data_IF_803306813993
#
_entry.id   IF_803306813993
#
_cell.length_a   1.000
_cell.length_b   1.000
_cell.length_c   1.000
_cell.angle_alpha   90.00
_cell.angle_beta   90.00
_cell.angle_gamma   90.00
#
_symmetry.space_group_name_H-M   'P 1'
#
loop_
_entity.id
_entity.type
_entity.pdbx_description
1 polymer ?
#
# COMPACT_ATOMS: atom_id res chain seq x y z
N UNK A 1 45.07 21.78 -37.78
CA UNK A 1 44.33 22.84 -37.54
C UNK A 1 43.25 23.36 -38.45
N UNK A 2 42.20 22.99 -38.64
CA UNK A 2 41.40 23.57 -37.22
C UNK A 2 39.82 22.96 -37.07
N UNK A 3 38.77 23.11 -36.09
CA UNK A 3 37.47 22.93 -36.20
C UNK A 3 37.14 21.65 -36.60
N UNK A 4 37.28 20.94 -35.45
CA UNK A 4 36.32 19.97 -34.92
C UNK A 4 35.32 20.98 -33.81
N UNK A 5 33.92 21.07 -34.12
CA UNK A 5 33.49 22.19 -33.01
C UNK A 5 33.16 21.28 -31.32
N UNK A 6 33.19 22.53 -30.62
CA UNK A 6 33.62 21.42 -28.89
C UNK A 6 32.29 21.78 -28.48
N UNK A 7 31.11 21.44 -28.68
CA UNK A 7 29.87 21.50 -28.39
C UNK A 7 29.09 20.09 -28.32
N UNK A 8 30.00 18.80 -29.22
CA UNK A 8 29.64 17.77 -29.18
C UNK A 8 30.00 17.06 -27.67
N UNK A 9 31.32 16.90 -27.56
CA UNK A 9 32.32 16.50 -26.34
C UNK A 9 31.56 16.61 -24.55
N UNK A 10 31.09 18.59 -24.66
CA UNK A 10 29.80 18.63 -23.50
C UNK A 10 28.56 17.83 -23.05
N UNK A 11 28.68 17.12 -24.24
CA UNK A 11 26.84 16.36 -24.11
C UNK A 11 27.06 15.38 -23.89
N UNK A 12 27.95 14.60 -23.55
CA UNK A 12 27.68 13.08 -23.32
C UNK A 12 28.08 12.86 -21.66
N UNK A 13 28.62 13.87 -21.32
CA UNK A 13 28.47 14.06 -19.40
C UNK A 13 26.84 14.32 -19.02
N UNK A 14 26.32 15.41 -19.92
CA UNK A 14 25.03 16.03 -19.68
C UNK A 14 23.85 14.85 -20.08
N UNK A 15 24.08 13.83 -20.83
CA UNK A 15 23.02 12.78 -21.17
C UNK A 15 23.52 11.48 -20.61
N UNK A 16 24.22 11.66 -19.69
CA UNK A 16 24.55 10.76 -18.26
C UNK A 16 23.84 10.88 -17.14
N UNK A 17 23.65 12.34 -17.46
CA UNK A 17 22.60 12.79 -15.99
C UNK A 17 21.30 12.82 -17.05
N UNK A 18 20.79 12.03 -16.83
CA UNK A 18 19.51 11.97 -15.48
C UNK A 18 18.17 11.10 -15.58
N UNK A 19 18.97 10.00 -16.53
CA UNK A 19 17.87 8.56 -15.43
C UNK A 19 18.15 8.26 -14.58
N UNK A 20 17.60 9.04 -13.29
CA UNK A 20 18.22 8.41 -11.73
C UNK A 20 17.39 7.50 -11.43
N UNK A 21 17.25 6.16 -11.85
CA UNK A 21 16.60 5.22 -11.20
C UNK A 21 15.86 5.29 -9.41
N UNK A 22 16.61 5.64 -9.45
CA UNK A 22 16.15 5.62 -7.65
C UNK A 22 16.07 7.79 -7.32
N UNK A 23 15.17 8.01 -6.73
CA UNK A 23 14.65 9.32 -5.95
C UNK A 23 14.64 9.41 -4.04
N UNK A 24 15.43 9.95 -3.38
CA UNK A 24 15.34 9.92 -2.04
C UNK A 24 14.51 11.40 -1.50
N UNK A 25 13.06 11.08 -1.06
CA UNK A 25 11.96 11.85 -1.27
C UNK A 25 12.19 12.31 0.58
N UNK A 26 12.07 13.67 0.74
CA UNK A 26 12.28 14.03 1.63
C UNK A 26 11.37 15.04 2.35
N UNK A 27 9.97 14.74 2.27
CA UNK A 27 9.05 14.96 2.79
C UNK A 27 7.46 16.52 2.03
N UNK A 28 8.71 16.84 1.17
CA UNK A 28 8.13 17.69 0.58
C UNK A 28 6.95 17.74 -0.14
N UNK A 29 5.62 18.28 0.59
CA UNK A 29 4.43 17.73 -1.17
C UNK A 29 4.05 18.02 -1.95
N UNK A 30 5.06 18.82 -2.97
CA UNK A 30 4.71 18.73 -4.80
C UNK A 30 6.18 18.23 -4.76
N UNK A 31 6.56 16.79 -4.93
CA UNK A 31 8.49 16.72 -5.24
C UNK A 31 8.27 16.69 -6.44
N UNK A 32 9.30 17.03 -7.10
CA UNK A 32 9.57 16.89 -8.46
C UNK A 32 10.23 15.89 -8.74
N UNK A 33 9.91 14.75 -8.99
CA UNK A 33 10.37 13.71 -9.66
C UNK A 33 11.06 13.63 -10.62
N UNK A 34 12.19 13.14 -11.10
CA UNK A 34 13.43 13.44 -12.17
C UNK A 34 12.54 12.65 -12.92
N UNK A 35 13.19 12.85 -14.50
CA UNK A 35 12.26 11.41 -15.33
C UNK A 35 13.54 10.29 -15.21
N UNK A 36 12.74 9.01 -15.39
CA UNK A 36 13.37 8.05 -15.58
C UNK A 36 13.17 7.07 -13.90
N UNK A 37 13.12 8.01 -12.81
CA UNK A 37 12.78 7.51 -11.53
C UNK A 37 11.66 5.91 -12.00
N UNK A 38 11.97 5.15 -10.90
CA UNK A 38 11.70 3.80 -10.57
C UNK A 38 11.36 3.28 -9.33
N UNK A 39 12.02 3.31 -8.49
CA UNK A 39 12.34 3.56 -7.04
C UNK A 39 12.60 4.75 -5.94
N UNK A 40 11.56 5.13 -5.34
CA UNK A 40 11.44 5.98 -3.53
C UNK A 40 11.93 5.24 -2.64
N UNK A 41 12.79 5.98 -2.14
CA UNK A 41 13.47 5.55 -0.78
C UNK A 41 12.78 6.90 -0.35
N UNK A 42 11.80 6.80 0.64
CA UNK A 42 11.73 8.21 1.99
C UNK A 42 12.88 8.23 2.92
N UNK A 43 13.24 9.34 3.18
CA UNK A 43 14.51 9.42 3.65
C UNK A 43 13.52 9.56 5.40
N UNK A 44 14.49 9.15 6.61
CA UNK A 44 14.39 8.41 7.52
C UNK A 44 13.51 9.43 8.36
N UNK A 45 14.31 10.62 8.07
CA UNK A 45 13.21 12.45 8.62
C UNK A 45 11.64 12.34 8.19
N UNK A 46 11.21 11.65 7.47
CA UNK A 46 10.32 11.92 7.43
C UNK A 46 9.10 11.53 7.90
N UNK A 47 8.35 11.57 8.88
CA UNK A 47 7.47 11.05 9.58
C UNK A 47 5.97 11.28 8.76
N UNK A 48 5.85 12.00 8.00
CA UNK A 48 4.60 11.66 7.47
C UNK A 48 4.67 11.93 5.22
N UNK A 49 3.91 11.27 4.94
CA UNK A 49 3.93 11.70 3.40
C UNK A 49 2.52 12.33 3.26
N UNK A 50 2.51 13.74 3.21
CA UNK A 50 1.53 14.23 2.49
C UNK A 50 0.86 14.09 1.85
N UNK A 51 -0.47 14.94 1.64
CA UNK A 51 -1.58 14.22 0.57
C UNK A 51 -0.97 14.43 -1.25
N UNK A 52 -1.40 13.47 -1.85
CA UNK A 52 -1.27 13.92 -3.08
C UNK A 52 -0.09 14.12 -3.77
N UNK A 53 1.42 13.94 -2.94
CA UNK A 53 2.59 13.88 -2.74
C UNK A 53 2.84 13.07 -4.59
N UNK A 54 2.27 11.79 -4.22
CA UNK A 54 2.94 11.24 -5.57
C UNK A 54 1.70 11.15 -6.81
N UNK A 55 0.67 12.04 -6.03
CA UNK A 55 -0.95 11.37 -7.48
C UNK A 55 -0.39 11.11 -9.01
N UNK A 56 -0.84 10.31 -9.16
CA UNK A 56 -0.62 9.82 -11.00
C UNK A 56 0.37 9.29 -11.16
N UNK A 57 1.32 9.15 -10.17
CA UNK A 57 2.54 9.29 -11.15
C UNK A 57 2.66 7.98 -11.60
N UNK A 58 3.15 7.77 -12.81
CA UNK A 58 3.36 6.47 -14.12
C UNK A 58 4.32 5.78 -13.99
N UNK A 59 5.67 6.17 -13.45
CA UNK A 59 7.30 5.78 -13.58
C UNK A 59 7.79 4.97 -12.16
N UNK A 60 7.09 5.46 -10.92
CA UNK A 60 7.42 4.71 -9.73
C UNK A 60 6.80 3.58 -10.19
N UNK A 61 8.10 2.53 -9.46
CA UNK A 61 7.37 0.92 -9.33
C UNK A 61 7.64 0.07 -7.83
N UNK A 62 9.16 0.98 -7.46
CA UNK A 62 9.19 0.67 -6.29
C UNK A 62 9.03 1.83 -5.05
N UNK A 63 8.59 1.38 -3.70
CA UNK A 63 8.52 2.17 -2.56
C UNK A 63 9.56 1.81 -1.47
N UNK A 64 9.93 2.41 -1.01
CA UNK A 64 10.81 2.19 0.18
C UNK A 64 10.25 2.95 1.66
N UNK A 65 9.70 2.93 2.40
CA UNK A 65 9.27 3.84 3.89
C UNK A 65 10.04 2.74 4.72
N UNK A 66 10.90 3.92 6.06
CA UNK A 66 11.27 3.27 6.74
C UNK A 66 11.03 3.69 8.30
N UNK A 67 10.98 5.08 8.07
CA UNK A 67 10.67 6.20 8.91
C UNK A 67 9.29 7.01 9.12
N UNK A 68 8.18 6.66 8.01
CA UNK A 68 7.03 7.06 7.92
C UNK A 68 6.00 6.45 9.00
N UNK A 69 4.84 7.34 9.29
CA UNK A 69 4.22 6.85 10.51
C UNK A 69 2.86 7.00 9.53
N UNK A 70 2.01 7.87 9.05
CA UNK A 70 1.25 8.63 8.40
C UNK A 70 1.46 8.68 6.91
N UNK A 71 0.91 7.76 5.76
CA UNK A 71 0.45 8.41 4.57
C UNK A 71 -0.82 8.95 4.54
N UNK A 72 -0.78 10.11 4.05
CA UNK A 72 -2.18 11.21 3.84
C UNK A 72 -2.79 10.92 2.75
N UNK A 73 -4.12 10.84 2.45
CA UNK A 73 -4.82 10.54 1.66
C UNK A 73 -4.86 11.23 0.46
N UNK A 74 -4.79 10.15 -0.51
CA UNK A 74 -4.56 10.66 -2.03
C UNK A 74 -2.99 9.98 -2.66
N UNK A 75 -2.34 10.02 -1.68
CA UNK A 75 -0.31 10.22 -1.75
C UNK A 75 -0.10 9.67 -3.07
N UNK A 76 -0.50 8.24 -3.04
CA UNK A 76 -0.31 7.39 -4.31
C UNK A 76 -1.42 7.05 -5.08
N UNK A 77 -2.42 7.51 -4.99
CA UNK A 77 -3.54 7.77 -5.87
C UNK A 77 -3.27 7.44 -7.33
N UNK A 78 -3.58 6.26 -8.41
CA UNK A 78 -3.45 5.71 -10.01
C UNK A 78 -2.34 6.30 -9.85
N UNK A 79 -0.69 5.38 -8.58
CA UNK A 79 0.17 5.30 -8.95
C UNK A 79 0.57 3.49 -9.80
N UNK A 80 0.06 3.46 -11.29
CA UNK A 80 -0.22 2.22 -12.15
C UNK A 80 0.41 1.29 -12.43
N UNK A 81 1.61 2.13 -12.48
CA UNK A 81 3.29 0.70 -12.10
C UNK A 81 4.03 1.05 -11.00
N UNK A 82 3.28 1.28 -10.20
CA UNK A 82 4.01 1.22 -8.55
C UNK A 82 3.30 -0.27 -8.47
N UNK A 83 4.40 -1.59 -7.84
CA UNK A 83 4.49 -2.98 -7.97
C UNK A 83 4.77 -3.32 -6.71
N UNK A 84 5.51 -2.71 -5.99
CA UNK A 84 6.52 -2.94 -4.69
C UNK A 84 6.20 -1.96 -3.45
N UNK A 85 5.93 -1.94 -2.49
CA UNK A 85 5.54 -1.13 -1.34
C UNK A 85 6.03 -1.37 -0.16
N UNK A 86 7.34 -1.11 0.42
CA UNK A 86 7.57 -1.87 1.57
C UNK A 86 7.82 -0.66 2.86
N UNK A 87 6.88 -0.80 3.92
CA UNK A 87 6.56 0.28 5.05
C UNK A 87 6.27 -0.64 6.26
N UNK A 88 7.46 -1.09 6.67
CA UNK A 88 7.14 -1.46 8.11
C UNK A 88 6.68 -0.72 9.37
N UNK A 89 6.97 0.73 9.33
CA UNK A 89 6.91 1.32 10.34
C UNK A 89 5.79 2.30 10.02
N UNK A 90 4.84 2.07 9.05
CA UNK A 90 3.80 2.57 8.93
C UNK A 90 2.05 2.15 9.76
N UNK A 91 2.01 3.30 10.21
CA UNK A 91 0.62 3.03 11.25
C UNK A 91 -0.39 3.11 10.45
N UNK A 92 -0.17 3.99 9.78
CA UNK A 92 -1.74 4.71 9.11
C UNK A 92 -1.77 4.97 7.56
N UNK A 93 -2.38 4.39 6.98
CA UNK A 93 -2.81 5.28 5.55
C UNK A 93 -4.49 4.81 5.55
N UNK A 94 -4.22 6.45 5.09
CA UNK A 94 -5.54 7.43 4.44
C UNK A 94 -6.59 7.11 3.46
N UNK A 95 -7.56 7.81 3.25
CA UNK A 95 -8.12 7.71 1.65
C UNK A 95 -7.97 7.74 0.20
N UNK A 96 -8.05 6.80 0.16
CA UNK A 96 -7.63 6.65 -1.65
C UNK A 96 -6.20 6.58 -1.79
N UNK A 97 -5.16 6.52 -0.55
CA UNK A 97 -3.83 6.27 -0.60
C UNK A 97 -3.05 5.69 -1.48
N UNK A 98 -3.53 4.50 -1.83
CA UNK A 98 -2.51 3.51 -2.87
C UNK A 98 -4.01 2.99 -4.06
N UNK A 99 -5.47 3.73 -4.17
CA UNK A 99 -6.21 3.60 -5.20
C UNK A 99 -5.97 3.60 -6.01
N UNK A 100 -6.57 2.66 -7.00
CA UNK A 100 -6.11 2.27 -8.70
C UNK A 100 -4.53 2.17 -8.43
N UNK A 101 -3.70 1.41 -7.67
CA UNK A 101 -2.13 1.33 -7.74
C UNK A 101 -2.73 -0.03 -8.66
N UNK A 102 -3.25 -0.18 -10.01
CA UNK A 102 -3.12 -1.32 -10.63
C UNK A 102 -2.61 -2.59 -10.78
N UNK A 103 -1.16 -2.40 -10.96
CA UNK A 103 0.50 -3.37 -10.68
C UNK A 103 0.88 -3.51 -9.51
N UNK A 104 0.30 -2.98 -8.29
CA UNK A 104 0.85 -3.32 -6.83
C UNK A 104 0.43 -4.70 -6.97
N UNK A 105 1.57 -5.86 -6.05
CA UNK A 105 1.74 -6.89 -6.33
C UNK A 105 2.03 -7.26 -4.82
N UNK A 106 3.02 -6.57 -4.14
CA UNK A 106 3.78 -6.60 -2.99
C UNK A 106 3.49 -5.55 -1.95
N UNK A 107 2.93 -5.56 -0.76
CA UNK A 107 3.08 -4.83 0.08
C UNK A 107 3.65 -5.32 1.33
N UNK A 108 4.42 -4.65 2.10
CA UNK A 108 5.04 -5.64 3.42
C UNK A 108 4.56 -3.84 4.13
N UNK A 109 4.14 -4.76 5.10
CA UNK A 109 3.28 -3.71 6.36
C UNK A 109 3.28 -3.99 7.63
N UNK A 110 4.14 -3.71 8.74
CA UNK A 110 4.41 -4.45 9.91
C UNK A 110 3.96 -3.82 11.38
N UNK A 111 3.24 -2.52 11.02
CA UNK A 111 2.92 -1.51 12.23
C UNK A 111 1.10 -0.95 11.41
N UNK A 112 0.42 -1.13 10.55
CA UNK A 112 -0.21 -0.91 9.77
C UNK A 112 -1.69 -1.29 10.78
N UNK A 113 -2.19 -0.01 11.37
CA UNK A 113 -3.13 -0.67 12.58
C UNK A 113 -4.30 0.45 11.79
N UNK A 114 -4.14 1.16 10.72
CA UNK A 114 -5.82 1.53 10.19
C UNK A 114 -5.22 2.48 8.90
N UNK A 115 -6.30 1.36 7.95
CA UNK A 115 -6.38 1.21 6.74
C UNK A 115 -7.92 2.30 6.09
N UNK A 116 -7.38 3.12 5.38
CA UNK A 116 -8.93 4.45 5.08
C UNK A 116 -9.30 3.72 4.24
N UNK A 117 -10.82 4.22 4.20
CA UNK A 117 -11.52 4.39 2.87
C UNK A 117 -10.95 4.01 1.51
N UNK A 118 -11.13 2.89 0.97
CA UNK A 118 -10.93 2.97 -0.50
C UNK A 118 -8.85 2.77 -0.43
N UNK A 119 -8.40 2.55 0.31
CA UNK A 119 -7.16 3.27 0.71
C UNK A 119 -5.99 2.14 -0.44
N UNK A 120 -6.56 0.80 -0.53
CA UNK A 120 -6.02 0.01 -1.81
C UNK A 120 -6.90 -0.88 -2.80
N UNK A 121 -7.88 0.12 -2.86
CA UNK A 121 -9.08 -0.19 -3.60
C UNK A 121 -8.34 -0.65 -5.20
N UNK A 122 -8.57 -1.43 -5.84
CA UNK A 122 -8.75 -1.64 -7.86
C UNK A 122 -7.00 -2.17 -7.27
N UNK A 123 -6.36 -2.29 -6.30
CA UNK A 123 -4.86 -2.88 -6.63
C UNK A 123 -5.31 -4.41 -6.95
N UNK A 124 -5.85 -4.26 -8.45
CA UNK A 124 -6.06 -5.72 -9.14
C UNK A 124 -4.69 -6.61 -9.34
N UNK A 125 -3.78 -6.64 -8.82
CA UNK A 125 -2.31 -7.51 -8.78
C UNK A 125 -2.24 -7.75 -7.68
N UNK A 126 -2.91 -7.16 -6.46
CA UNK A 126 -2.70 -7.52 -4.99
C UNK A 126 -3.17 -9.08 -5.47
N UNK A 127 -2.00 -9.67 -4.47
CA UNK A 127 -2.13 -11.27 -4.40
C UNK A 127 -2.72 -11.72 -2.66
N UNK A 128 -1.77 -10.72 -1.88
CA UNK A 128 -1.71 -11.41 -0.22
C UNK A 128 -1.16 -10.32 0.12
N UNK A 129 -2.13 -10.29 1.36
CA UNK A 129 -1.45 -9.35 2.67
C UNK A 129 -1.68 -9.43 4.15
N UNK A 130 -0.46 -9.12 4.44
CA UNK A 130 -0.65 -9.23 6.33
C UNK A 130 -0.77 -8.39 6.98
N UNK A 131 -1.54 -8.13 7.95
CA UNK A 131 -2.08 -6.84 8.45
C UNK A 131 -1.95 -7.55 9.89
N UNK A 132 -0.84 -7.85 10.74
CA UNK A 132 -0.68 -8.48 11.81
C UNK A 132 -0.70 -7.38 13.25
N UNK A 133 -1.43 -6.01 12.62
CA UNK A 133 -1.32 -4.75 14.02
C UNK A 133 -2.94 -4.24 13.51
N UNK A 134 -3.85 -4.48 12.23
CA UNK A 134 -4.91 -3.92 11.90
C UNK A 134 -5.69 -4.14 12.94
N UNK A 135 -6.22 -2.65 13.51
CA UNK A 135 -7.49 -2.55 14.13
C UNK A 135 -8.63 -2.05 13.31
N UNK A 136 -8.14 -1.22 12.59
CA UNK A 136 -9.44 -0.91 11.48
C UNK A 136 -9.06 -1.02 10.15
N UNK A 137 -9.99 -1.46 9.46
CA UNK A 137 -10.51 -1.54 8.11
C UNK A 137 -11.76 -1.00 7.83
N UNK A 138 -11.36 0.21 7.03
CA UNK A 138 -12.32 1.22 6.31
C UNK A 138 -13.19 0.78 5.68
N UNK A 139 -14.49 1.53 5.08
CA UNK A 139 -15.14 0.68 3.91
C UNK A 139 -14.48 0.65 2.92
N UNK A 140 -14.74 0.13 1.74
CA UNK A 140 -14.10 -0.33 0.33
C UNK A 140 -12.51 -0.71 0.64
N UNK A 141 -11.39 -0.59 1.36
CA UNK A 141 -10.63 -0.23 1.40
C UNK A 141 -9.97 -1.11 0.74
N UNK A 142 -10.20 -2.30 0.12
CA UNK A 142 -9.51 -3.53 -0.47
C UNK A 142 -10.85 -3.96 -1.99
N UNK A 143 -11.25 -3.11 -1.93
CA UNK A 143 -12.79 -3.16 -3.08
C UNK A 143 -11.84 -3.53 -4.09
N UNK A 144 -12.64 -3.81 -5.33
CA UNK A 144 -12.01 -4.35 -6.44
C UNK A 144 -10.61 -4.86 -7.14
N UNK A 145 -9.84 -5.39 -5.30
CA UNK A 145 -8.45 -5.99 -5.51
C UNK A 145 -8.54 -7.74 -6.05
N UNK A 146 -8.93 -7.84 -7.65
CA UNK A 146 -9.25 -8.80 -7.91
C UNK A 146 -8.38 -10.38 -7.99
N UNK A 147 -7.41 -10.13 -7.82
CA UNK A 147 -6.26 -11.29 -7.64
C UNK A 147 -5.76 -11.42 -6.32
N UNK A 148 -6.43 -10.62 -5.33
CA UNK A 148 -6.02 -11.02 -3.57
C UNK A 148 -6.89 -12.18 -3.25
N UNK A 149 -6.21 -13.38 -3.25
CA UNK A 149 -6.28 -14.60 -2.60
C UNK A 149 -5.97 -15.07 -1.33
N UNK A 150 -5.68 -13.99 -0.44
CA UNK A 150 -5.27 -14.38 1.07
C UNK A 150 -5.67 -12.91 1.68
N UNK A 151 -5.86 -12.69 2.82
CA UNK A 151 -5.30 -11.67 4.08
C UNK A 151 -5.53 -12.49 4.86
N UNK A 152 -4.20 -11.53 5.92
CA UNK A 152 -4.30 -12.06 7.48
C UNK A 152 -3.90 -11.25 8.23
N UNK A 153 -5.43 -11.35 9.47
CA UNK A 153 -5.27 -10.57 10.38
C UNK A 153 -4.39 -10.75 11.83
N UNK A 154 -3.97 -10.02 12.52
CA UNK A 154 -3.47 -10.03 13.74
C UNK A 154 -5.24 -10.11 15.13
N UNK A 155 -4.56 -10.61 15.80
CA UNK A 155 -5.53 -10.45 17.16
C UNK A 155 -6.16 -9.24 17.48
N UNK A 156 -5.74 -8.21 16.75
CA UNK A 156 -6.07 -6.82 17.68
C UNK A 156 -7.51 -5.82 16.58
N UNK A 157 -7.93 -6.66 15.60
CA UNK A 157 -8.60 -5.96 14.73
C UNK A 157 -9.98 -5.92 15.44
N UNK A 158 -10.51 -4.78 15.24
CA UNK A 158 -11.62 -4.33 16.02
C UNK A 158 -12.88 -4.02 15.15
N UNK A 159 -12.48 -3.72 13.58
CA UNK A 159 -13.63 -3.61 12.67
C UNK A 159 -13.48 -3.89 11.48
N UNK A 160 -14.41 -3.99 10.58
CA UNK A 160 -14.33 -4.27 9.15
C UNK A 160 -15.70 -3.10 8.67
N UNK A 161 -15.30 -2.59 7.77
CA UNK A 161 -16.35 -1.56 7.16
C UNK A 161 -17.05 -2.21 5.65
N UNK A 162 -18.15 -1.39 5.40
CA UNK A 162 -18.89 -2.18 4.18
C UNK A 162 -18.12 -1.89 3.58
N UNK A 163 -18.59 -3.49 2.30
CA UNK A 163 -17.93 -3.45 0.96
C UNK A 163 -16.28 -3.35 1.31
N UNK A 164 -15.47 -3.77 2.85
CA UNK A 164 -14.14 -3.69 2.56
C UNK A 164 -13.23 -4.80 1.88
N UNK A 165 -14.05 -6.02 0.88
CA UNK A 165 -13.39 -6.85 0.26
C UNK A 165 -14.30 -7.16 -0.39
N UNK A 166 -15.16 -6.06 -1.23
CA UNK A 166 -16.13 -6.07 -2.76
C UNK A 166 -15.50 -6.59 -3.69
N UNK A 167 -15.88 -7.56 -4.39
CA UNK A 167 -15.39 -8.38 -5.85
C UNK A 167 -13.64 -8.39 -5.48
N UNK A 168 -13.41 -9.00 -4.59
CA UNK A 168 -12.36 -9.54 -4.18
C UNK A 168 -12.23 -10.91 -5.53
N UNK A 169 -12.70 -11.45 -6.48
CA UNK A 169 -13.14 -12.18 -7.23
C UNK A 169 -12.25 -13.26 -7.00
N UNK A 170 -10.80 -13.02 -6.75
CA UNK A 170 -9.81 -14.43 -6.25
C UNK A 170 -9.96 -14.77 -5.08
N UNK A 171 -10.62 -14.39 -3.84
CA UNK A 171 -10.45 -14.62 -2.29
C UNK A 171 -10.90 -15.10 -2.00
N UNK A 172 -10.33 -16.64 -1.71
CA UNK A 172 -10.68 -17.97 -1.61
C UNK A 172 -10.38 -17.99 0.36
N UNK A 173 -10.26 -17.70 1.26
CA UNK A 173 -10.08 -18.17 2.12
C UNK A 173 -9.74 -16.74 3.03
N UNK A 174 -10.36 -16.03 4.36
CA UNK A 174 -10.21 -15.25 5.18
C UNK A 174 -10.47 -15.87 6.45
N UNK A 175 -9.56 -15.08 7.62
CA UNK A 175 -9.18 -15.37 8.93
C UNK A 175 -9.60 -14.05 9.73
N UNK A 176 -11.05 -14.37 10.34
CA UNK A 176 -11.33 -13.23 10.88
C UNK A 176 -11.30 -13.76 12.64
N UNK A 177 -10.42 -12.82 13.41
CA UNK A 177 -10.44 -12.94 14.79
C UNK A 177 -11.72 -12.68 15.19
N UNK A 178 -12.35 -13.41 16.56
CA UNK A 178 -13.74 -12.91 16.93
C UNK A 178 -12.96 -12.39 18.13
N UNK A 179 -13.52 -10.96 18.43
CA UNK A 179 -13.13 -10.45 19.50
C UNK A 179 -14.15 -10.09 20.10
N UNK A 180 -14.87 -9.62 21.49
CA UNK A 180 -15.82 -9.48 21.92
C UNK A 180 -15.86 -7.63 21.15
N UNK A 181 -17.06 -7.18 20.61
CA UNK A 181 -17.49 -6.16 20.07
C UNK A 181 -16.85 -5.65 19.11
N UNK A 182 -16.47 -6.92 17.92
CA UNK A 182 -15.89 -6.47 16.75
C UNK A 182 -17.10 -5.96 15.73
N UNK A 183 -16.92 -4.97 15.25
CA UNK A 183 -17.56 -4.10 14.42
C UNK A 183 -17.82 -5.02 12.71
N UNK A 184 -18.93 -5.45 11.89
CA UNK A 184 -18.66 -5.68 10.99
C UNK A 184 -19.67 -5.02 10.23
N UNK A 185 -19.63 -4.22 9.35
CA UNK A 185 -21.00 -4.27 8.23
C UNK A 185 -21.37 -5.28 7.10
N UNK A 186 -22.67 -5.35 6.66
CA UNK A 186 -23.37 -5.46 5.91
C UNK A 186 -22.55 -5.66 4.43
N UNK A 187 -22.82 -6.75 3.65
CA UNK A 187 -21.95 -7.04 2.04
C UNK A 187 -20.05 -6.89 2.17
N UNK A 188 -19.84 -7.02 3.80
CA UNK A 188 -18.04 -6.76 3.18
C UNK A 188 -17.12 -7.71 2.31
N UNK A 189 -17.63 -8.66 2.50
CA UNK A 189 -17.44 -10.00 1.00
C UNK A 189 -18.58 -10.00 -0.73
N UNK A 190 -19.30 -9.31 -0.18
CA UNK A 190 -20.13 -8.69 -1.58
C UNK A 190 -18.89 -9.16 -2.92
N UNK A 191 -19.40 -10.12 -4.30
CA UNK A 191 -18.94 -10.45 -5.18
C UNK A 191 -17.40 -11.23 -5.09
N UNK A 192 -17.45 -11.67 -3.93
CA UNK A 192 -16.45 -12.54 -3.79
C UNK A 192 -16.78 -13.93 -4.22
N UNK A 193 -16.73 -14.00 -5.48
CA UNK A 193 -16.87 -15.36 -6.27
C UNK A 193 -16.26 -16.59 -5.91
N UNK A 194 -15.44 -16.57 -5.43
CA UNK A 194 -14.14 -17.79 -4.95
C UNK A 194 -14.03 -17.94 -3.08
N UNK A 195 -14.97 -17.06 -2.86
CA UNK A 195 -14.52 -17.27 -1.41
C UNK A 195 -15.56 -18.12 -0.53
N UNK A 196 -15.34 -19.52 -0.43
CA UNK A 196 -16.21 -20.93 0.20
C UNK A 196 -16.30 -20.71 1.80
N UNK A 197 -14.88 -20.49 1.99
CA UNK A 197 -14.57 -20.21 3.91
C UNK A 197 -14.26 -18.90 4.39
N UNK A 198 -15.19 -18.46 5.41
CA UNK A 198 -14.94 -17.41 6.49
C UNK A 198 -14.30 -18.01 7.62
N UNK A 199 -13.04 -18.31 8.25
CA UNK A 199 -12.99 -18.87 9.47
C UNK A 199 -12.92 -17.74 10.85
N UNK A 200 -13.56 -18.07 11.32
CA UNK A 200 -14.02 -17.34 12.36
C UNK A 200 -13.14 -17.64 13.85
N UNK A 201 -11.61 -17.58 13.92
CA UNK A 201 -11.24 -17.43 15.33
C UNK A 201 -11.29 -16.92 16.59
N UNK A 202 -11.81 -18.33 18.06
CA UNK A 202 -11.86 -16.97 18.93
C UNK A 202 -10.91 -16.67 19.06
N UNK A 203 -10.31 -15.20 19.58
CA UNK A 203 -9.06 -15.22 20.42
C UNK A 203 -8.52 -15.44 21.12
N UNK A 204 -7.20 -16.69 21.39
CA UNK A 204 -7.17 -17.36 22.04
C UNK A 204 -6.71 -16.45 23.22
N UNK A 205 -7.12 -16.56 24.23
CA UNK A 205 -7.03 -15.74 26.39
C UNK A 205 -6.16 -17.37 25.86
N UNK A 206 -4.54 -16.54 26.12
CA UNK A 206 -3.86 -18.37 26.46
C UNK A 206 -4.59 -17.91 28.00
N UNK A 207 -5.45 -18.79 28.92
CA UNK A 207 -5.64 -19.36 30.02
C UNK A 207 -4.80 -19.99 30.10
N UNK A 208 -3.84 -20.05 29.97
CA UNK A 208 -2.81 -20.57 31.27
C UNK A 208 -3.07 -21.50 32.64
N UNK A 209 -3.88 -22.46 32.30
CA UNK A 209 -4.96 -23.11 33.41
C UNK A 209 -3.28 -23.43 34.01
N UNK A 210 -2.34 -23.27 34.36
CA UNK A 210 -1.82 -24.34 35.29
C UNK A 210 -2.44 -24.68 36.56
N UNK A 211 -2.85 -25.82 36.98
CA UNK A 211 -2.92 -26.17 38.33
C UNK A 211 -1.67 -26.46 39.50
#
# INVERSE_FOLDING_TARGET
ITNRSPCYDLLLPLMHFMMAEEFIYMGEPNPVVPPGTTRVIVDESVNIIPARAFYWNRSIVELICHGVKTVERLTFNGCRSLRRVIMPGVEVVEEDAFDCCFALRYVECGKLERIGLLAFSSCKSLTSIDLPSAKIVEECAFSNCTALTKVNFGKELESIGRRAFHSCLSLERITIPLKDGIITDDDIFQGCEKLEHVDLVEGEVLRDTIA
#
